data_IF_952995200769
#
_entry.id   IF_952995200769
#
_cell.length_a   1.000
_cell.length_b   1.000
_cell.length_c   1.000
_cell.angle_alpha   90.00
_cell.angle_beta   90.00
_cell.angle_gamma   90.00
#
_symmetry.space_group_name_H-M   'P 1'
#
loop_
_entity.id
_entity.type
_entity.pdbx_description
1 polymer ?
#
# COMPACT_ATOMS: atom_id res chain seq x y z
N UNK A 1 -35.48 -9.56 1.68
CA UNK A 1 -34.15 -9.99 1.21
C UNK A 1 -33.42 -11.12 2.37
N UNK A 2 -33.26 -12.27 2.01
CA UNK A 2 -32.74 -13.27 2.84
C UNK A 2 -31.60 -13.07 3.84
N UNK A 3 -31.25 -13.33 5.01
CA UNK A 3 -30.02 -13.04 5.42
C UNK A 3 -29.04 -14.05 5.18
N UNK A 4 -29.08 -15.05 3.88
CA UNK A 4 -28.56 -15.72 3.07
C UNK A 4 -27.87 -15.73 2.02
N UNK A 5 -28.74 -14.25 1.59
CA UNK A 5 -28.06 -13.53 0.73
C UNK A 5 -27.27 -12.26 0.76
N UNK A 6 -26.89 -12.02 2.24
CA UNK A 6 -26.19 -11.04 2.79
C UNK A 6 -24.81 -11.73 2.73
N UNK A 7 -25.31 -12.78 3.65
CA UNK A 7 -24.20 -13.91 4.16
C UNK A 7 -23.27 -14.42 2.85
N UNK A 8 -24.10 -14.69 1.93
CA UNK A 8 -23.32 -15.09 0.21
C UNK A 8 -22.31 -13.64 -0.31
N UNK A 9 -22.99 -12.55 -0.02
CA UNK A 9 -22.35 -11.55 -0.13
C UNK A 9 -21.17 -11.15 0.52
N UNK A 10 -20.84 -11.45 1.67
CA UNK A 10 -19.97 -10.96 2.87
C UNK A 10 -18.87 -12.44 3.02
N UNK A 11 -19.21 -13.31 2.27
CA UNK A 11 -17.91 -14.42 2.14
C UNK A 11 -17.91 -14.65 1.06
N UNK A 12 -17.57 -13.82 -0.16
CA UNK A 12 -17.65 -13.79 -1.90
C UNK A 12 -16.69 -12.16 -1.41
N UNK A 13 -17.19 -11.12 -0.50
CA UNK A 13 -16.56 -10.08 -0.04
C UNK A 13 -15.04 -11.01 0.43
N UNK A 14 -14.84 -11.37 1.42
CA UNK A 14 -14.09 -11.48 2.02
C UNK A 14 -13.03 -12.42 1.11
N UNK A 15 -13.30 -13.27 0.51
CA UNK A 15 -12.58 -14.30 -0.46
C UNK A 15 -11.85 -13.06 -1.49
N UNK A 16 -12.62 -12.27 -1.76
CA UNK A 16 -12.09 -10.86 -2.44
C UNK A 16 -11.09 -9.88 -2.11
N UNK A 17 -11.36 -9.96 -0.79
CA UNK A 17 -10.50 -8.87 -0.31
C UNK A 17 -9.54 -9.80 0.27
N UNK A 18 -9.06 -10.90 0.88
CA UNK A 18 -7.91 -11.65 0.60
C UNK A 18 -7.02 -11.79 -0.46
N UNK A 19 -7.55 -11.09 -1.77
CA UNK A 19 -6.66 -11.34 -2.88
C UNK A 19 -5.63 -10.17 -3.23
N UNK A 20 -5.49 -9.20 -1.90
CA UNK A 20 -4.94 -7.81 -2.25
C UNK A 20 -3.31 -7.48 -1.62
N UNK A 21 -3.25 -9.07 -0.96
CA UNK A 21 -1.92 -8.28 -0.19
C UNK A 21 -0.79 -8.86 -0.97
N UNK A 22 0.11 -8.34 -1.83
CA UNK A 22 1.55 -8.34 -2.10
C UNK A 22 2.01 -8.39 -0.88
N UNK A 23 3.19 -9.42 -0.57
CA UNK A 23 3.79 -9.54 0.57
C UNK A 23 5.16 -8.51 1.25
N UNK A 24 4.20 -7.28 1.08
CA UNK A 24 4.75 -6.21 1.37
C UNK A 24 5.02 -6.56 2.89
N UNK A 25 6.17 -6.63 3.39
CA UNK A 25 6.51 -7.00 5.05
C UNK A 25 6.60 -5.97 5.78
N UNK A 26 6.00 -5.57 6.74
CA UNK A 26 6.50 -4.43 8.08
C UNK A 26 6.37 -4.95 9.17
N UNK A 27 7.91 -4.81 9.63
CA UNK A 27 8.05 -5.73 10.96
C UNK A 27 8.66 -4.54 11.93
N UNK A 28 8.56 -4.60 13.20
CA UNK A 28 8.94 -3.85 13.94
C UNK A 28 9.70 -4.69 15.46
N UNK A 29 11.07 -4.50 15.34
CA UNK A 29 11.70 -5.61 16.45
C UNK A 29 12.06 -4.92 17.63
N UNK A 30 11.67 -4.88 18.78
CA UNK A 30 11.68 -3.77 19.97
C UNK A 30 13.51 -4.72 20.73
N UNK A 31 13.93 -4.10 21.30
CA UNK A 31 15.41 -4.70 21.92
C UNK A 31 14.36 -4.14 23.61
N UNK A 32 15.45 -5.04 24.26
CA UNK A 32 15.32 -5.24 25.38
C UNK A 32 16.22 -4.16 25.97
N UNK A 33 15.92 -3.41 27.38
CA UNK A 33 16.15 -1.99 27.68
C UNK A 33 17.59 -2.59 29.34
N UNK A 34 18.84 -2.70 28.15
CA UNK A 34 19.78 -2.78 29.10
C UNK A 34 20.71 -0.96 29.06
N UNK A 35 21.21 -1.60 29.98
CA UNK A 35 21.71 -0.37 30.61
C UNK A 35 21.93 1.14 29.80
N UNK A 36 21.89 1.71 30.32
CA UNK A 36 21.97 3.14 29.58
C UNK A 36 23.72 3.73 29.08
N UNK A 37 24.20 2.76 28.35
CA UNK A 37 25.43 3.54 27.69
C UNK A 37 25.35 3.54 26.50
N UNK A 38 25.08 4.75 25.60
CA UNK A 38 25.31 5.45 24.21
C UNK A 38 23.44 5.00 23.83
N UNK A 39 23.11 6.02 23.12
CA UNK A 39 21.65 6.28 22.74
C UNK A 39 21.08 4.41 22.00
N UNK A 40 20.67 4.14 23.48
CA UNK A 40 19.81 2.34 23.34
C UNK A 40 19.01 2.68 22.22
N UNK A 41 18.92 1.79 20.94
CA UNK A 41 17.62 1.55 20.13
C UNK A 41 16.86 1.14 20.45
N UNK A 42 15.69 1.31 20.49
CA UNK A 42 14.26 1.07 21.23
C UNK A 42 13.12 0.30 19.67
N UNK A 43 13.96 -0.07 18.43
CA UNK A 43 13.29 -0.11 17.57
C UNK A 43 13.69 -0.78 16.45
N UNK A 44 13.56 -1.62 15.53
CA UNK A 44 13.81 -1.48 14.04
C UNK A 44 12.79 -2.13 13.58
N UNK A 45 12.07 -1.01 12.40
CA UNK A 45 11.34 -1.11 11.51
C UNK A 45 12.12 -1.75 10.33
N UNK A 46 11.44 -2.75 9.95
CA UNK A 46 12.01 -3.17 8.48
C UNK A 46 10.63 -3.06 7.50
N UNK A 47 10.75 -2.14 6.21
CA UNK A 47 10.36 -2.67 4.90
C UNK A 47 10.60 -3.22 3.81
N UNK A 48 10.08 -3.93 3.84
CA UNK A 48 10.77 -4.81 2.31
C UNK A 48 9.90 -5.11 1.55
N UNK A 49 9.66 -4.75 -0.08
CA UNK A 49 9.30 -5.65 -0.92
C UNK A 49 10.41 -6.57 -1.91
N UNK A 50 9.90 -7.78 -1.89
CA UNK A 50 10.65 -8.26 -3.23
C UNK A 50 9.81 -9.28 -4.24
N UNK A 51 9.94 -9.09 -5.66
CA UNK A 51 9.58 -9.53 -6.89
C UNK A 51 9.80 -11.19 -6.57
N UNK A 52 9.09 -11.60 -6.67
CA UNK A 52 8.59 -13.66 -5.98
C UNK A 52 8.45 -13.92 -7.61
N UNK A 53 9.73 -14.53 -8.23
CA UNK A 53 9.53 -15.56 -9.23
C UNK A 53 8.41 -16.46 -8.71
N UNK A 54 7.47 -16.38 -9.32
CA UNK A 54 6.31 -17.65 -9.12
C UNK A 54 6.56 -18.88 -9.61
N UNK A 55 7.36 -20.08 -8.95
CA UNK A 55 7.51 -21.19 -9.30
C UNK A 55 6.44 -22.30 -8.69
N UNK A 56 6.05 -21.92 -7.85
CA UNK A 56 5.01 -22.78 -6.88
C UNK A 56 3.90 -22.29 -6.36
N UNK A 57 3.23 -21.42 -5.60
CA UNK A 57 2.35 -20.85 -4.77
C UNK A 57 1.24 -20.28 -5.52
N UNK A 58 0.11 -20.69 -5.70
CA UNK A 58 -0.95 -20.44 -6.43
C UNK A 58 -1.85 -19.41 -5.25
N UNK A 59 -1.19 -18.37 -4.79
CA UNK A 59 -2.20 -17.47 -3.70
C UNK A 59 -1.64 -15.62 -5.08
N UNK A 60 -2.52 -15.17 -5.40
CA UNK A 60 -2.96 -14.07 -6.20
C UNK A 60 -1.82 -13.13 -5.31
N UNK A 61 -0.58 -13.10 -5.90
CA UNK A 61 0.27 -11.93 -5.50
C UNK A 61 -0.06 -10.96 -6.19
N UNK A 62 0.25 -9.57 -6.06
CA UNK A 62 0.29 -8.74 -6.82
C UNK A 62 2.13 -8.83 -7.08
N UNK A 63 1.73 -9.35 -8.91
CA UNK A 63 3.23 -9.45 -9.33
C UNK A 63 3.99 -8.20 -9.66
N UNK A 64 4.69 -7.87 -9.44
CA UNK A 64 5.64 -6.59 -9.81
C UNK A 64 6.59 -7.54 -10.65
N UNK A 65 6.53 -6.75 -11.95
CA UNK A 65 7.85 -7.11 -12.92
C UNK A 65 9.00 -6.25 -12.63
N UNK A 66 9.02 -5.15 -11.74
CA UNK A 66 9.72 -3.84 -11.48
C UNK A 66 9.83 -3.49 -10.42
N UNK A 67 10.17 -2.82 -9.22
CA UNK A 67 9.76 -2.09 -8.65
C UNK A 67 10.49 -0.62 -8.72
N UNK A 68 9.70 0.51 -8.72
CA UNK A 68 10.14 1.53 -9.27
C UNK A 68 10.35 2.76 -7.53
N UNK A 69 9.78 2.64 -6.65
CA UNK A 69 10.00 2.90 -5.05
C UNK A 69 9.32 2.49 -4.03
N UNK A 70 9.86 2.34 -3.23
CA UNK A 70 9.49 2.49 -1.41
C UNK A 70 9.87 3.23 -0.72
N UNK A 71 8.35 3.38 0.11
CA UNK A 71 8.50 4.63 1.28
C UNK A 71 7.64 4.54 2.67
N UNK A 72 8.88 4.71 3.57
CA UNK A 72 8.44 4.60 5.17
C UNK A 72 8.19 5.98 5.40
N UNK A 73 6.21 6.03 6.24
CA UNK A 73 5.46 6.74 6.93
C UNK A 73 5.59 6.89 8.02
N UNK A 74 5.64 7.77 8.75
CA UNK A 74 5.10 7.80 10.53
C UNK A 74 4.37 8.63 10.43
N UNK A 75 2.95 7.98 10.57
CA UNK A 75 1.60 8.40 10.96
C UNK A 75 1.73 9.77 12.01
N UNK A 76 1.09 11.08 11.63
CA UNK A 76 0.77 11.93 12.47
C UNK A 76 -0.32 11.92 13.42
N UNK A 77 -0.82 11.40 14.49
CA UNK A 77 -1.60 11.59 15.26
C UNK A 77 -2.66 12.63 15.40
N UNK A 78 -2.26 13.58 15.03
CA UNK A 78 -2.00 14.83 15.67
C UNK A 78 -3.77 15.44 14.05
N UNK A 79 -3.87 14.88 12.76
CA UNK A 79 -4.35 15.07 11.89
C UNK A 79 -5.03 14.05 11.67
N UNK A 80 -6.35 14.32 11.99
CA UNK A 80 -7.81 13.26 11.90
C UNK A 80 -8.05 13.29 10.09
N UNK A 81 -7.63 14.26 9.35
CA UNK A 81 -8.13 14.52 8.04
C UNK A 81 -7.50 13.79 7.11
N UNK A 82 -6.45 12.31 7.54
CA UNK A 82 -5.73 11.78 6.23
C UNK A 82 -5.47 12.03 5.62
N UNK A 83 -4.33 13.34 5.87
CA UNK A 83 -3.04 13.39 5.15
C UNK A 83 -1.54 13.38 5.51
N UNK A 84 -1.47 12.26 4.80
CA UNK A 84 0.19 12.28 5.03
C UNK A 84 1.41 11.99 6.37
N UNK A 85 1.62 11.18 6.36
CA UNK A 85 2.39 10.78 7.31
C UNK A 85 3.79 11.37 6.94
N UNK A 86 4.65 11.47 8.03
CA UNK A 86 5.92 12.34 8.04
C UNK A 86 6.80 11.59 7.17
N UNK A 87 7.37 11.29 6.20
CA UNK A 87 8.35 10.09 5.29
C UNK A 87 9.61 10.47 6.09
N UNK A 88 10.09 9.27 6.52
CA UNK A 88 11.09 8.76 7.43
C UNK A 88 12.05 8.49 6.64
N UNK A 89 11.80 7.99 5.22
CA UNK A 89 12.72 6.99 4.12
C UNK A 89 12.01 7.11 2.31
N UNK A 90 12.50 7.13 1.59
CA UNK A 90 12.43 6.55 0.61
C UNK A 90 13.49 6.06 -0.47
N UNK A 91 13.11 4.98 -0.90
CA UNK A 91 14.35 4.56 -2.28
C UNK A 91 13.49 4.68 -3.71
N UNK A 92 14.37 5.02 -4.58
CA UNK A 92 13.57 4.95 -6.27
C UNK A 92 14.49 4.61 -7.25
N UNK A 93 13.67 4.45 -8.21
CA UNK A 93 14.64 3.92 -9.45
C UNK A 93 15.87 5.34 -9.65
N UNK A 94 15.88 6.69 -9.37
CA UNK A 94 16.59 7.59 -9.35
C UNK A 94 17.61 7.91 -8.45
N UNK A 95 16.59 7.20 -6.85
CA UNK A 95 17.82 7.14 -5.53
C UNK A 95 17.60 5.93 -5.34
N UNK A 96 18.19 5.36 -5.59
CA UNK A 96 18.68 3.78 -5.14
C UNK A 96 18.92 3.45 -4.10
N UNK A 97 19.47 4.01 -3.65
CA UNK A 97 20.44 3.85 -2.06
C UNK A 97 19.79 5.26 -1.18
N UNK A 98 19.71 4.86 -0.04
CA UNK A 98 19.60 6.07 0.97
C UNK A 98 20.64 5.75 2.39
N UNK A 99 21.30 6.29 2.99
CA UNK A 99 21.80 6.41 4.31
C UNK A 99 21.44 7.57 4.92
N UNK A 100 20.51 7.60 5.79
CA UNK A 100 20.29 8.87 6.32
C UNK A 100 20.95 8.31 8.53
N UNK A 101 21.26 9.58 8.93
CA UNK A 101 21.64 9.32 10.34
C UNK A 101 20.95 10.42 11.30
N UNK A 102 19.90 10.59 11.80
CA UNK A 102 19.36 12.01 12.67
C UNK A 102 19.79 11.55 14.25
N UNK A 103 19.26 12.78 15.01
CA UNK A 103 19.35 12.27 16.22
C UNK A 103 18.08 11.28 16.41
N UNK A 104 17.11 11.02 15.92
CA UNK A 104 16.10 10.09 16.51
C UNK A 104 16.35 8.99 15.92
N UNK A 105 16.78 8.34 14.37
CA UNK A 105 16.78 7.86 13.80
C UNK A 105 17.65 6.96 13.18
N UNK A 106 18.00 6.15 12.49
CA UNK A 106 19.16 6.04 11.41
C UNK A 106 18.39 5.04 10.57
N UNK A 107 18.58 5.41 9.02
CA UNK A 107 17.88 5.33 8.17
C UNK A 107 18.73 4.26 7.00
N UNK A 108 18.55 3.39 6.54
CA UNK A 108 18.91 2.60 5.28
C UNK A 108 18.27 2.10 4.20
N UNK A 109 18.69 2.54 3.40
CA UNK A 109 17.55 1.98 1.98
C UNK A 109 18.51 1.61 0.80
N UNK A 110 17.76 0.41 -0.02
CA UNK A 110 17.97 0.06 -1.36
C UNK A 110 17.59 -0.60 -2.24
N UNK A 111 17.29 -0.30 -3.20
CA UNK A 111 16.91 -0.75 -4.37
C UNK A 111 17.22 -1.18 -4.81
N UNK A 112 16.93 -2.78 -5.48
CA UNK A 112 17.57 -3.29 -6.48
C UNK A 112 16.81 -3.92 -7.46
N UNK A 113 17.30 -4.59 -8.39
CA UNK A 113 16.24 -4.87 -9.53
C UNK A 113 15.13 -5.78 -9.29
N UNK A 114 15.62 -6.61 -8.38
CA UNK A 114 14.16 -7.67 -7.28
C UNK A 114 13.78 -7.65 -5.92
N UNK A 115 14.30 -6.26 -5.76
CA UNK A 115 14.35 -6.44 -4.08
C UNK A 115 14.25 -4.70 -4.05
N UNK A 116 13.18 -3.83 -3.12
CA UNK A 116 13.04 -2.76 -2.21
C UNK A 116 13.11 -2.93 -0.81
N UNK A 117 14.20 -2.54 0.26
CA UNK A 117 13.91 -2.34 1.63
C UNK A 117 14.64 -1.14 2.16
N UNK A 118 13.86 -1.14 2.89
CA UNK A 118 14.26 0.46 4.25
C UNK A 118 14.24 -0.11 5.83
N UNK A 119 15.09 0.18 5.95
CA UNK A 119 14.97 -0.42 7.88
C UNK A 119 15.82 1.05 8.16
N UNK A 120 14.85 1.22 9.44
CA UNK A 120 14.98 2.48 10.17
C UNK A 120 15.05 2.04 11.51
N UNK A 121 16.28 2.28 12.48
CA UNK A 121 16.54 2.00 13.63
C UNK A 121 16.02 3.21 14.01
N UNK A 122 15.30 3.53 15.15
CA UNK A 122 14.82 4.38 16.32
C UNK A 122 14.98 4.53 17.55
N UNK A 123 15.88 5.30 17.57
CA UNK A 123 16.44 5.74 19.87
C UNK A 123 15.40 6.46 19.87
N UNK A 124 14.22 7.34 20.17
CA UNK A 124 13.09 7.44 20.90
C UNK A 124 12.09 6.78 21.38
N UNK A 125 11.74 6.68 22.76
CA UNK A 125 10.62 5.92 22.83
C UNK A 125 9.38 5.83 22.25
N UNK A 126 9.20 7.32 22.22
CA UNK A 126 7.81 7.62 21.46
C UNK A 126 7.47 7.22 19.81
N UNK A 127 8.70 7.32 18.92
CA UNK A 127 9.27 6.84 17.92
C UNK A 127 8.52 5.13 18.05
N UNK A 128 8.98 5.21 18.85
CA UNK A 128 8.91 3.32 18.82
C UNK A 128 7.66 2.61 19.31
N UNK A 129 7.02 4.01 19.98
CA UNK A 129 5.28 3.53 19.93
C UNK A 129 4.50 4.32 19.08
N UNK A 130 5.10 4.83 17.73
CA UNK A 130 4.28 5.56 16.87
C UNK A 130 3.63 4.48 15.65
N UNK A 131 2.38 4.87 15.40
CA UNK A 131 2.11 4.07 14.00
C UNK A 131 2.96 4.35 12.52
N UNK A 132 3.32 2.94 11.97
CA UNK A 132 3.96 3.35 10.75
C UNK A 132 3.34 2.65 9.56
N UNK A 133 3.29 3.34 8.35
CA UNK A 133 3.21 2.49 6.96
C UNK A 133 4.00 2.83 5.73
N UNK A 134 4.46 1.39 5.42
CA UNK A 134 4.71 1.53 4.42
C UNK A 134 4.05 1.35 2.98
N UNK A 135 4.61 2.25 2.00
CA UNK A 135 4.18 2.11 0.55
C UNK A 135 5.33 1.63 -0.53
N UNK A 136 4.59 0.71 -1.46
CA UNK A 136 5.53 0.35 -2.66
C UNK A 136 5.29 0.81 -3.65
N UNK A 137 5.46 1.31 -4.79
CA UNK A 137 5.39 1.72 -6.25
C UNK A 137 6.23 0.70 -7.16
N UNK A 138 5.46 -0.17 -7.91
CA UNK A 138 5.63 -1.03 -9.13
C UNK A 138 5.39 -0.85 -10.54
N UNK A 139 5.93 -1.67 -11.62
CA UNK A 139 5.37 -1.79 -12.72
C UNK A 139 5.01 -3.42 -13.12
N UNK A 140 4.00 -3.72 -13.31
CA UNK A 140 3.34 -5.26 -13.54
C UNK A 140 4.12 -5.33 -15.36
N UNK A 141 3.90 -6.99 -15.36
CA UNK A 141 4.21 -7.18 -16.86
C UNK A 141 3.88 -6.87 -18.09
N UNK A 142 2.58 -5.90 -17.93
CA UNK A 142 1.77 -5.03 -18.96
C UNK A 142 2.56 -3.43 -19.10
N UNK A 143 3.12 -3.52 -18.49
CA UNK A 143 3.98 -1.97 -18.27
C UNK A 143 2.67 -1.29 -16.67
N UNK A 144 1.72 -1.44 -16.92
CA UNK A 144 0.75 -0.80 -15.32
C UNK A 144 1.24 -0.26 -14.53
N UNK A 145 1.41 0.59 -13.95
CA UNK A 145 1.85 1.19 -12.51
C UNK A 145 0.74 0.46 -11.59
N UNK A 146 1.05 -0.06 -10.53
CA UNK A 146 0.63 -1.07 -9.21
C UNK A 146 1.12 -0.52 -8.30
N UNK A 147 0.12 -0.20 -7.05
CA UNK A 147 0.41 0.34 -5.55
C UNK A 147 -0.22 -0.89 -4.43
N UNK A 148 0.61 -0.83 -3.38
CA UNK A 148 1.23 -1.51 -2.46
C UNK A 148 1.00 -1.02 -1.52
N UNK A 149 0.27 -0.94 -0.23
CA UNK A 149 0.68 -0.71 1.22
C UNK A 149 0.24 -1.38 2.00
N UNK A 150 1.11 -0.95 3.45
CA UNK A 150 0.83 -2.30 4.34
C UNK A 150 0.97 -1.38 5.20
N UNK A 151 0.00 -1.07 6.65
CA UNK A 151 0.25 -0.31 7.89
C UNK A 151 0.39 -1.33 9.16
N UNK A 152 1.37 -1.18 9.73
CA UNK A 152 1.70 -0.95 11.19
C UNK A 152 0.84 -0.79 12.35
N UNK A 153 -0.02 -0.86 12.80
CA UNK A 153 -0.82 -0.34 13.86
C UNK A 153 -0.04 -0.91 15.10
N UNK A 154 0.23 -0.44 16.37
CA UNK A 154 0.98 -0.77 17.61
C UNK A 154 -0.59 -1.21 18.49
N UNK A 155 -1.06 -2.08 18.82
CA UNK A 155 -1.76 -2.55 20.15
C UNK A 155 -1.28 -2.09 21.08
N UNK A 156 -1.70 -0.62 21.23
CA UNK A 156 -1.48 -0.44 23.14
C UNK A 156 -1.43 -1.58 23.62
N UNK A 157 -0.82 -1.24 24.98
CA UNK A 157 -0.78 -2.32 25.70
C UNK A 157 -1.86 -2.52 25.96
N UNK A 158 -2.79 -3.63 26.36
CA UNK A 158 -4.28 -4.03 26.98
C UNK A 158 -4.87 -3.48 27.91
N UNK A 159 -5.34 -2.22 27.95
CA UNK A 159 -6.04 -1.66 28.93
C UNK A 159 -7.08 -2.41 29.54
N UNK A 160 -7.52 -2.17 30.98
CA UNK A 160 -8.54 -2.66 32.07
C UNK A 160 -9.51 -3.54 31.57
N UNK A 161 -10.39 -4.36 31.80
CA UNK A 161 -11.74 -4.77 31.35
C UNK A 161 -12.63 -3.99 30.78
N UNK A 162 -12.95 -2.71 31.43
CA UNK A 162 -13.93 -1.59 31.20
C UNK A 162 -13.51 -0.94 29.80
N UNK A 163 -12.55 -0.79 29.64
CA UNK A 163 -12.15 -0.30 28.13
C UNK A 163 -12.54 -1.15 26.60
N UNK A 164 -13.16 -2.34 26.95
CA UNK A 164 -13.02 -3.33 25.54
C UNK A 164 -14.39 -2.78 24.72
N UNK A 165 -15.53 -2.26 25.56
CA UNK A 165 -16.82 -1.59 24.82
C UNK A 165 -16.36 -0.27 23.62
N UNK A 166 -15.32 0.26 24.39
CA UNK A 166 -14.65 1.58 23.83
C UNK A 166 -13.53 1.10 22.33
N UNK A 167 -12.81 0.12 22.89
CA UNK A 167 -11.97 -0.43 21.63
C UNK A 167 -12.49 -1.24 20.51
N UNK A 168 -14.15 -1.97 20.90
CA UNK A 168 -14.85 -2.03 19.87
C UNK A 168 -15.31 -1.25 18.99
N UNK A 169 -15.53 0.01 19.78
CA UNK A 169 -16.19 1.30 18.97
C UNK A 169 -15.10 1.86 18.11
N UNK A 170 -13.67 1.95 18.67
CA UNK A 170 -12.79 2.39 18.37
C UNK A 170 -12.27 1.40 16.94
N UNK A 171 -12.57 0.37 17.53
CA UNK A 171 -12.07 -0.66 15.94
C UNK A 171 -13.54 -0.80 14.82
N UNK A 172 -14.18 -0.61 15.24
CA UNK A 172 -15.78 -0.35 14.42
C UNK A 172 -15.86 0.67 13.55
N UNK A 173 -14.93 2.09 13.98
CA UNK A 173 -14.57 3.03 13.52
C UNK A 173 -13.65 3.19 12.52
N UNK A 174 -12.65 2.31 13.07
CA UNK A 174 -11.33 1.87 11.96
C UNK A 174 -11.73 1.24 11.24
N UNK A 175 -12.73 0.04 11.31
CA UNK A 175 -13.07 -0.66 10.07
C UNK A 175 -14.01 -0.11 9.09
N UNK A 176 -14.68 1.05 9.28
CA UNK A 176 -15.84 2.07 8.89
C UNK A 176 -15.04 2.99 7.70
N UNK A 177 -14.05 3.60 8.37
CA UNK A 177 -13.25 4.52 8.06
C UNK A 177 -12.49 3.42 6.98
N UNK A 178 -11.81 2.23 6.97
CA UNK A 178 -10.73 1.79 6.08
C UNK A 178 -11.48 0.83 4.81
N UNK A 179 -13.15 0.86 4.97
CA UNK A 179 -14.08 0.16 4.11
C UNK A 179 -14.44 1.55 3.39
N UNK A 180 -14.36 2.96 4.09
CA UNK A 180 -14.28 3.82 3.38
C UNK A 180 -13.50 4.40 2.63
N UNK A 181 -12.03 4.39 2.53
CA UNK A 181 -11.10 4.60 1.93
C UNK A 181 -11.02 3.14 0.91
N UNK A 182 -11.54 2.14 0.89
CA UNK A 182 -11.04 1.06 -0.03
C UNK A 182 -12.64 1.24 -0.93
N UNK A 183 -13.34 1.59 -0.52
CA UNK A 183 -14.65 2.05 -1.52
C UNK A 183 -14.24 3.28 -2.40
N UNK A 184 -14.05 4.16 -1.66
CA UNK A 184 -13.57 5.49 -2.31
C UNK A 184 -12.53 5.04 -3.58
N UNK A 185 -11.40 4.27 -3.39
CA UNK A 185 -10.01 4.16 -4.08
C UNK A 185 -10.44 3.04 -4.76
N UNK A 186 -11.61 1.88 -4.65
CA UNK A 186 -12.20 1.24 -6.10
C UNK A 186 -13.07 1.84 -6.79
N UNK A 187 -13.97 2.73 -6.00
CA UNK A 187 -15.02 3.34 -7.52
C UNK A 187 -13.97 4.08 -8.45
N UNK A 188 -13.23 5.05 -7.24
CA UNK A 188 -12.27 5.77 -8.53
C UNK A 188 -11.76 4.47 -9.51
N UNK A 189 -10.83 3.70 -9.41
CA UNK A 189 -10.25 2.58 -9.99
C UNK A 189 -11.18 2.21 -11.12
N UNK A 190 -11.94 1.34 -10.54
CA UNK A 190 -13.44 1.08 -11.34
C UNK A 190 -14.30 1.88 -12.03
N UNK A 191 -14.33 3.30 -11.98
CA UNK A 191 -15.02 3.79 -12.90
C UNK A 191 -14.26 4.61 -13.96
N UNK A 192 -12.82 5.08 -13.44
CA UNK A 192 -11.69 5.42 -14.08
C UNK A 192 -11.25 3.96 -15.77
N UNK A 193 -11.61 3.07 -14.87
CA UNK A 193 -11.12 2.22 -16.01
C UNK A 193 -12.19 1.57 -16.85
N UNK A 194 -13.20 1.61 -16.07
CA UNK A 194 -14.59 1.55 -17.41
C UNK A 194 -14.82 2.47 -18.52
N UNK A 195 -14.57 4.07 -17.96
CA UNK A 195 -14.58 5.05 -18.66
C UNK A 195 -13.37 5.48 -19.58
N UNK A 196 -12.38 4.97 -19.17
CA UNK A 196 -10.94 5.27 -20.41
C UNK A 196 -11.16 3.43 -21.26
N UNK A 197 -11.77 2.48 -21.04
CA UNK A 197 -11.85 1.61 -22.02
C UNK A 197 -13.20 2.11 -23.14
N UNK A 198 -14.18 2.86 -22.63
CA UNK A 198 -15.07 3.17 -23.63
C UNK A 198 -14.84 4.16 -24.23
N UNK A 199 -14.23 5.25 -23.53
CA UNK A 199 -13.34 6.36 -24.41
C UNK A 199 -12.23 5.75 -25.83
N UNK A 200 -11.74 4.74 -25.61
CA UNK A 200 -10.72 4.37 -26.76
C UNK A 200 -11.54 3.64 -27.75
N UNK A 201 -12.40 2.55 -27.03
CA UNK A 201 -13.36 2.22 -28.16
C UNK A 201 -14.01 2.84 -29.06
N UNK A 202 -14.34 4.37 -28.24
CA UNK A 202 -15.42 5.46 -28.94
C UNK A 202 -14.61 5.70 -29.97
N UNK A 203 -13.04 6.32 -29.82
CA UNK A 203 -11.83 6.82 -30.18
C UNK A 203 -11.78 5.81 -32.04
N UNK A 204 -11.74 4.57 -31.65
CA UNK A 204 -11.46 3.52 -32.56
C UNK A 204 -12.15 3.92 -33.44
N UNK A 205 -13.90 3.52 -32.87
CA UNK A 205 -14.35 3.51 -34.13
C UNK A 205 -14.71 4.76 -34.70
N UNK A 206 -14.50 6.39 -34.59
CA UNK A 206 -14.43 7.38 -35.05
C UNK A 206 -13.63 7.28 -36.14
N UNK A 207 -12.19 6.52 -35.67
CA UNK A 207 -11.59 6.93 -36.73
C UNK A 207 -11.24 6.05 -37.92
N UNK A 208 -12.41 4.46 -37.72
CA UNK A 208 -12.69 3.84 -38.56
C UNK A 208 -13.47 4.54 -39.87
N UNK A 209 -14.74 4.95 -38.96
CA UNK A 209 -15.79 5.99 -39.79
C UNK A 209 -15.44 6.99 -40.77
N UNK A 210 -14.04 7.99 -40.51
CA UNK A 210 -13.78 8.45 -40.81
C UNK A 210 -12.63 8.42 -42.31
N UNK A 211 -12.13 7.12 -42.12
CA UNK A 211 -11.33 6.19 -42.99
C UNK A 211 -12.37 5.11 -43.89
N UNK A 212 -13.54 4.97 -43.70
CA UNK A 212 -14.54 4.97 -44.65
C UNK A 212 -15.18 5.56 -45.44
N UNK A 213 -15.36 6.72 -44.67
CA UNK A 213 -15.87 7.88 -45.90
C UNK A 213 -15.01 8.63 -46.18
N UNK A 214 -13.36 8.36 -45.99
CA UNK A 214 -12.20 8.77 -47.34
C UNK A 214 -12.61 7.97 -47.87
N UNK A 215 -12.67 6.41 -48.16
CA UNK A 215 -12.05 5.56 -49.34
C UNK A 215 -13.48 5.99 -49.74
N UNK A 216 -14.53 6.24 -49.35
CA UNK A 216 -15.95 6.32 -50.87
C UNK A 216 -16.19 7.81 -51.26
N UNK A 217 -15.34 8.83 -50.81
CA UNK A 217 -15.35 9.64 -51.70
C UNK A 217 -14.15 9.68 -52.66
N UNK A 218 -12.99 8.60 -52.98
CA UNK A 218 -12.16 8.50 -53.93
C UNK A 218 -12.74 7.33 -54.64
N UNK A 219 -13.75 7.07 -54.64
CA UNK A 219 -14.93 6.02 -55.80
C UNK A 219 -15.32 6.81 -56.99
N UNK A 220 -15.71 7.92 -56.20
CA UNK A 220 -16.66 9.01 -56.95
C UNK A 220 -15.87 10.16 -58.03
N UNK A 221 -14.63 10.06 -58.28
CA UNK A 221 -13.55 10.60 -59.45
C UNK A 221 -13.30 9.62 -59.89
#
# INVERSE_FOLDING_TARGET
MSRDLLFLLLQILRELFSAISASLELNLNRDNPGLPTAQTRCGVLTCEERIVDINNSGHAKVLFSSIVSLKIFKRNTNNSRGERGIILGSVSTETPNLTLVTNDAKIFGVLDDKQAKIQVELFKPDDCQSDYSCQTLGVNSQGKKLFSAIKLTQQGQTRSPMDIDRWIDDKLDQIERSVHDVTESWNNFVFQYRIDHRLNSLQDKIELLETRKKSKLNIID
#
